data_IF_721043323234
#
_entry.id   IF_721043323234
#
_cell.length_a   1.000
_cell.length_b   1.000
_cell.length_c   1.000
_cell.angle_alpha   90.00
_cell.angle_beta   90.00
_cell.angle_gamma   90.00
#
_symmetry.space_group_name_H-M   'P 1'
#
loop_
_entity.id
_entity.type
_entity.pdbx_description
1 polymer ?
#
# COMPACT_ATOMS: atom_id res chain seq x y z
N UNK A 1 8.73 45.55 42.27
CA UNK A 1 8.70 44.69 43.15
C UNK A 1 7.84 43.77 43.01
N UNK A 2 8.37 42.38 42.75
CA UNK A 2 9.57 41.45 43.07
C UNK A 2 9.67 40.81 42.10
N UNK A 3 10.97 40.71 41.76
CA UNK A 3 11.65 39.47 40.28
C UNK A 3 11.92 38.18 41.72
N UNK A 4 11.23 37.12 41.18
CA UNK A 4 11.69 36.04 41.41
C UNK A 4 12.44 35.09 40.60
N UNK A 5 13.58 35.25 40.17
CA UNK A 5 14.26 34.12 39.57
C UNK A 5 14.70 32.73 39.89
N UNK A 6 14.37 31.93 39.55
CA UNK A 6 14.82 30.30 39.99
C UNK A 6 15.88 29.87 39.51
N UNK A 7 17.21 29.66 39.70
CA UNK A 7 18.47 29.51 39.43
C UNK A 7 18.35 28.08 39.13
N UNK A 8 18.42 26.89 37.73
CA UNK A 8 18.67 25.51 38.07
C UNK A 8 20.29 25.73 37.73
N UNK A 9 20.75 24.37 39.02
CA UNK A 9 22.02 24.13 39.25
C UNK A 9 22.49 23.01 38.94
N UNK A 10 23.51 23.17 37.34
CA UNK A 10 23.38 21.64 37.07
C UNK A 10 24.70 20.88 38.49
N UNK A 11 24.59 19.57 38.51
CA UNK A 11 26.27 18.73 38.86
C UNK A 11 26.17 17.83 37.89
N UNK A 12 27.21 18.03 38.25
CA UNK A 12 28.24 17.14 37.31
C UNK A 12 29.05 16.18 38.11
N UNK A 13 28.96 14.93 37.71
CA UNK A 13 29.56 13.47 38.51
C UNK A 13 30.28 12.61 37.41
N UNK A 14 31.56 12.40 37.59
CA UNK A 14 32.28 11.41 36.69
C UNK A 14 32.53 10.43 37.86
N UNK A 15 33.73 9.59 37.27
CA UNK A 15 33.30 7.85 36.65
C UNK A 15 34.01 7.14 37.69
N UNK A 16 33.63 5.98 37.39
CA UNK A 16 34.81 4.73 37.74
C UNK A 16 34.74 3.36 36.69
N UNK A 17 35.88 3.57 36.53
CA UNK A 17 36.16 1.96 35.73
C UNK A 17 35.65 0.90 35.92
N UNK A 18 36.03 0.11 34.78
CA UNK A 18 35.80 -0.95 34.31
C UNK A 18 36.43 -2.06 35.39
N UNK A 19 36.07 -3.51 34.76
CA UNK A 19 37.24 -4.83 34.89
C UNK A 19 36.68 -5.24 33.77
N UNK A 20 37.53 -5.95 32.84
CA UNK A 20 37.73 -6.90 31.82
C UNK A 20 37.32 -8.47 32.24
N UNK A 21 36.31 -8.77 31.74
CA UNK A 21 36.49 -10.45 31.73
C UNK A 21 35.99 -10.62 30.30
N UNK A 22 36.90 -11.82 29.55
CA UNK A 22 37.11 -12.99 28.61
C UNK A 22 35.86 -12.70 27.45
N UNK A 23 36.30 -12.79 26.63
CA UNK A 23 36.17 -12.88 25.14
C UNK A 23 35.62 -14.44 25.03
N UNK A 24 34.40 -15.04 25.62
CA UNK A 24 34.19 -16.46 24.91
C UNK A 24 33.71 -15.60 23.46
N UNK A 25 34.08 -16.39 22.84
CA UNK A 25 34.06 -16.77 21.25
C UNK A 25 32.76 -17.48 21.17
N UNK A 26 31.60 -16.58 20.51
CA UNK A 26 30.45 -17.05 20.19
C UNK A 26 30.47 -17.86 18.41
N UNK A 27 30.24 -18.85 19.13
CA UNK A 27 29.69 -19.72 17.64
C UNK A 27 29.08 -19.03 16.74
N UNK A 28 29.88 -18.84 15.38
CA UNK A 28 29.26 -18.35 13.88
C UNK A 28 27.97 -19.40 13.57
N UNK A 29 26.72 -19.19 14.22
CA UNK A 29 25.43 -19.43 13.52
C UNK A 29 25.43 -18.76 12.17
N UNK A 30 25.96 -19.83 11.24
CA UNK A 30 25.51 -19.56 10.03
C UNK A 30 23.94 -19.11 9.51
N UNK A 31 23.72 -18.25 9.60
CA UNK A 31 22.01 -17.63 9.80
C UNK A 31 22.15 -18.17 7.79
N UNK A 32 20.85 -18.88 8.14
CA UNK A 32 20.61 -19.07 6.57
C UNK A 32 20.08 -17.69 6.10
N UNK A 33 20.88 -16.67 4.47
CA UNK A 33 20.32 -15.78 4.33
C UNK A 33 19.18 -16.13 3.60
N UNK A 34 18.33 -15.80 4.06
CA UNK A 34 17.06 -15.66 3.21
C UNK A 34 17.04 -15.21 2.02
N UNK A 35 16.36 -15.43 0.83
CA UNK A 35 16.85 -14.70 -0.41
C UNK A 35 15.71 -13.73 -0.08
N UNK A 36 16.05 -12.66 -0.77
CA UNK A 36 15.46 -11.16 -0.63
C UNK A 36 14.35 -11.37 -1.34
N UNK A 37 12.60 -10.90 -1.22
CA UNK A 37 11.55 -11.63 -1.57
C UNK A 37 11.86 -10.08 -2.84
N UNK A 38 11.79 -10.84 -4.34
CA UNK A 38 10.81 -10.39 -5.44
C UNK A 38 9.65 -9.76 -5.98
N UNK A 39 9.88 -8.34 -5.59
CA UNK A 39 8.63 -7.28 -6.18
C UNK A 39 8.69 -7.09 -7.44
N UNK A 40 7.08 -7.39 -8.08
CA UNK A 40 6.89 -7.18 -9.67
C UNK A 40 6.50 -5.49 -9.21
N UNK A 41 6.97 -4.85 -10.13
CA UNK A 41 6.37 -3.07 -10.13
C UNK A 41 6.27 -2.91 -11.61
N UNK A 42 4.59 -2.97 -11.77
CA UNK A 42 4.25 -2.06 -12.85
C UNK A 42 4.75 -0.85 -13.26
N UNK A 43 5.15 -0.38 -14.56
CA UNK A 43 5.21 1.18 -15.26
C UNK A 43 4.74 1.54 -14.88
N UNK A 44 2.81 1.14 -15.15
CA UNK A 44 1.51 1.49 -15.36
C UNK A 44 1.92 2.59 -16.84
N UNK A 45 0.72 3.28 -16.88
CA UNK A 45 0.48 4.07 -17.86
C UNK A 45 2.18 4.91 -18.36
N UNK A 46 2.37 4.54 -19.90
CA UNK A 46 3.35 5.18 -20.50
C UNK A 46 4.23 6.52 -20.54
N UNK A 47 2.92 7.03 -21.14
CA UNK A 47 2.83 8.61 -21.36
C UNK A 47 2.55 9.13 -19.90
N UNK A 48 2.75 8.55 -18.57
CA UNK A 48 2.61 9.38 -17.34
C UNK A 48 4.01 9.10 -16.54
N UNK A 49 3.75 9.06 -15.08
CA UNK A 49 4.88 9.47 -14.17
C UNK A 49 5.49 8.20 -13.94
N UNK A 50 5.02 7.16 -14.28
CA UNK A 50 5.28 5.82 -13.99
C UNK A 50 6.47 5.35 -14.24
N UNK A 51 7.09 5.82 -15.66
CA UNK A 51 8.48 5.47 -15.94
C UNK A 51 9.44 6.29 -15.30
N UNK A 52 8.78 7.34 -14.64
CA UNK A 52 10.20 8.42 -14.02
C UNK A 52 10.34 8.16 -13.03
N UNK A 53 8.99 7.77 -12.00
CA UNK A 53 9.36 7.45 -10.81
C UNK A 53 9.93 6.00 -10.63
N UNK A 54 9.83 5.05 -11.38
CA UNK A 54 10.39 3.50 -11.66
C UNK A 54 11.82 3.67 -11.79
N UNK A 55 11.98 4.75 -12.44
CA UNK A 55 13.81 4.57 -11.99
C UNK A 55 14.82 4.60 -11.13
N UNK A 56 13.74 5.54 -9.76
CA UNK A 56 14.60 5.96 -8.90
C UNK A 56 14.67 4.71 -7.99
N UNK A 57 14.41 3.65 -8.04
CA UNK A 57 14.44 2.20 -7.89
C UNK A 57 15.68 1.56 -7.39
N UNK A 58 16.67 2.21 -8.86
CA UNK A 58 18.06 1.53 -8.81
C UNK A 58 18.95 2.20 -7.80
N UNK A 59 18.80 3.09 -7.40
CA UNK A 59 19.13 3.81 -6.05
C UNK A 59 18.52 3.51 -4.50
N UNK A 60 17.50 3.02 -4.94
CA UNK A 60 16.66 2.82 -3.58
C UNK A 60 17.09 1.58 -2.54
N UNK A 61 17.45 1.80 -1.25
CA UNK A 61 18.05 0.71 -0.43
C UNK A 61 16.60 0.15 -0.09
N UNK A 62 16.20 -0.91 -0.73
CA UNK A 62 15.22 -1.55 0.10
C UNK A 62 15.39 -3.13 0.20
N UNK A 63 14.74 -3.83 1.26
CA UNK A 63 14.72 -4.94 1.84
C UNK A 63 13.97 -6.00 0.62
N UNK A 64 14.28 -5.49 -0.68
CA UNK A 64 13.39 -6.69 -1.18
C UNK A 64 14.51 -6.33 -2.55
N UNK A 65 14.13 -7.20 -3.71
CA UNK A 65 14.82 -6.89 -5.44
C UNK A 65 13.20 -6.43 -5.98
N UNK A 66 12.99 -5.07 -6.28
CA UNK A 66 12.43 -4.99 -7.41
C UNK A 66 12.52 -4.82 -8.57
N UNK A 67 11.44 -5.41 -9.06
CA UNK A 67 11.43 -5.95 -10.50
C UNK A 67 10.82 -5.44 -12.00
N UNK A 68 11.28 -3.93 -12.43
CA UNK A 68 10.31 -3.54 -13.63
C UNK A 68 9.77 -3.67 -14.42
N UNK A 69 8.23 -4.19 -14.57
CA UNK A 69 7.76 -4.23 -15.70
C UNK A 69 7.33 -3.62 -16.36
N UNK A 70 8.42 -2.99 -17.75
CA UNK A 70 7.96 -2.19 -18.27
C UNK A 70 8.87 -2.24 -19.94
N UNK A 71 8.55 -1.55 -20.79
CA UNK A 71 9.27 -1.25 -22.14
C UNK A 71 10.52 -0.63 -21.86
N UNK A 72 11.90 -1.38 -21.98
CA UNK A 72 13.21 -1.46 -21.64
C UNK A 72 13.64 0.20 -22.46
N UNK A 73 13.10 0.00 -23.62
CA UNK A 73 13.57 1.36 -24.11
C UNK A 73 13.04 2.50 -24.21
N UNK A 74 11.56 2.72 -23.44
CA UNK A 74 11.13 3.48 -22.69
C UNK A 74 11.63 4.08 -21.66
N UNK A 75 12.07 3.32 -20.90
CA UNK A 75 12.97 3.48 -19.49
C UNK A 75 14.00 4.29 -20.06
N UNK A 76 15.03 3.55 -21.28
CA UNK A 76 16.21 4.50 -21.59
C UNK A 76 15.77 5.77 -21.77
N UNK A 77 14.94 6.04 -22.74
CA UNK A 77 13.98 7.18 -23.17
C UNK A 77 14.20 8.20 -21.96
N UNK A 78 13.71 8.10 -21.17
CA UNK A 78 12.66 8.31 -20.20
C UNK A 78 13.98 8.68 -19.26
N UNK A 79 14.79 8.30 -18.65
CA UNK A 79 16.44 8.41 -18.19
C UNK A 79 16.84 9.58 -18.92
N UNK A 80 17.46 9.35 -19.45
CA UNK A 80 17.74 10.26 -20.86
C UNK A 80 16.88 11.65 -20.92
N UNK A 81 15.97 11.90 -20.88
CA UNK A 81 14.94 13.36 -20.83
C UNK A 81 15.31 13.92 -19.59
N UNK A 82 15.01 12.97 -18.56
CA UNK A 82 15.46 12.92 -17.22
C UNK A 82 16.95 13.76 -16.60
N UNK A 83 17.71 13.50 -17.51
CA UNK A 83 18.96 13.58 -17.48
C UNK A 83 19.84 12.19 -16.21
N UNK A 84 19.17 11.35 -16.02
CA UNK A 84 19.49 9.93 -14.90
C UNK A 84 20.03 9.32 -15.54
N UNK A 85 21.30 9.34 -14.72
CA UNK A 85 21.68 7.69 -15.38
C UNK A 85 21.73 6.42 -14.16
N UNK A 86 20.76 5.58 -14.89
CA UNK A 86 20.72 4.09 -14.79
C UNK A 86 21.20 3.53 -15.50
N UNK A 87 21.82 2.42 -14.78
CA UNK A 87 21.72 1.23 -15.49
C UNK A 87 20.64 -0.07 -15.22
N UNK A 88 20.48 0.08 -16.61
CA UNK A 88 19.00 -0.90 -16.86
C UNK A 88 19.58 -2.08 -17.48
N UNK A 89 19.02 -3.32 -17.02
CA UNK A 89 19.48 -4.63 -17.25
C UNK A 89 18.00 -5.47 -17.65
N UNK A 90 18.06 -6.75 -18.43
CA UNK A 90 16.86 -7.49 -18.63
C UNK A 90 17.06 -8.79 -17.16
N UNK A 91 15.60 -8.57 -16.48
CA UNK A 91 15.54 -9.29 -15.17
C UNK A 91 15.83 -11.16 -15.81
N UNK A 92 16.41 -11.64 -15.00
CA UNK A 92 16.68 -13.08 -14.50
C UNK A 92 16.45 -12.83 -13.43
N UNK A 93 15.77 -14.49 -12.85
CA UNK A 93 15.83 -15.17 -11.44
C UNK A 93 17.11 -15.59 -11.07
N UNK A 94 18.00 -16.33 -12.06
CA UNK A 94 19.18 -16.64 -11.95
C UNK A 94 20.50 -15.63 -11.74
N UNK A 95 20.46 -14.31 -11.90
CA UNK A 95 21.27 -13.47 -11.64
C UNK A 95 20.99 -12.51 -10.10
N UNK A 96 21.98 -12.25 -9.41
CA UNK A 96 22.10 -11.45 -7.98
C UNK A 96 21.57 -10.12 -8.56
N UNK A 97 21.01 -9.56 -7.76
CA UNK A 97 20.58 -7.88 -7.90
C UNK A 97 22.32 -7.39 -7.55
N UNK A 98 22.04 -6.01 -8.21
CA UNK A 98 23.40 -5.32 -8.56
C UNK A 98 22.79 -3.94 -7.86
N UNK A 99 23.60 -3.45 -7.33
CA UNK A 99 23.68 -1.82 -6.49
C UNK A 99 23.66 -1.63 -7.64
N UNK A 100 22.65 0.06 -7.48
CA UNK A 100 22.73 0.95 -8.93
C UNK A 100 22.25 0.40 -10.16
N UNK A 101 21.33 -0.95 -10.48
CA UNK A 101 21.17 -1.41 -11.45
C UNK A 101 19.32 -1.82 -11.07
N UNK A 102 18.65 -1.27 -12.36
CA UNK A 102 17.62 -1.66 -11.84
C UNK A 102 17.47 -2.61 -12.77
N UNK A 103 16.67 -3.59 -12.64
CA UNK A 103 15.72 -5.14 -12.98
C UNK A 103 14.53 -4.77 -13.49
N UNK A 104 14.79 -5.20 -14.98
CA UNK A 104 13.38 -4.54 -16.18
C UNK A 104 13.03 -6.22 -16.54
N UNK A 105 11.67 -6.07 -16.32
CA UNK A 105 11.23 -7.88 -17.20
C UNK A 105 10.28 -6.75 -18.35
N UNK A 106 11.42 -7.25 -19.55
CA UNK A 106 10.94 -6.14 -21.15
C UNK A 106 9.33 -6.77 -21.36
N UNK A 107 8.69 -5.52 -21.35
CA UNK A 107 7.34 -6.11 -22.02
C UNK A 107 7.16 -4.72 -23.32
N UNK A 108 7.34 -5.00 -24.29
CA UNK A 108 7.41 -4.07 -25.26
C UNK A 108 6.47 -3.33 -25.81
N UNK A 109 6.52 -2.10 -25.84
CA UNK A 109 5.43 -1.27 -26.57
C UNK A 109 4.81 -1.73 -27.78
N UNK A 110 3.25 -1.01 -27.76
CA UNK A 110 2.68 -1.54 -29.43
C UNK A 110 2.82 -0.45 -30.45
N UNK A 111 3.08 0.85 -29.51
CA UNK A 111 3.19 2.16 -30.62
C UNK A 111 4.28 3.41 -29.49
N UNK A 112 4.81 3.76 -30.64
CA UNK A 112 6.10 4.88 -30.01
C UNK A 112 5.22 5.93 -28.72
N UNK A 113 5.85 5.79 -27.81
CA UNK A 113 4.96 6.89 -26.84
C UNK A 113 5.84 8.17 -26.27
N UNK A 114 5.40 9.68 -26.03
CA UNK A 114 5.92 10.67 -25.49
C UNK A 114 4.76 10.73 -24.67
N UNK A 115 5.75 11.44 -23.45
CA UNK A 115 5.68 11.97 -22.40
C UNK A 115 4.44 13.20 -22.36
N UNK A 116 3.69 12.84 -21.26
CA UNK A 116 2.39 13.60 -21.41
C UNK A 116 1.42 13.78 -22.65
N UNK A 117 1.50 12.36 -23.35
CA UNK A 117 0.41 12.30 -24.51
C UNK A 117 0.08 10.71 -24.44
N UNK A 118 -1.31 10.59 -24.22
CA UNK A 118 -1.93 9.23 -24.28
C UNK A 118 -1.80 8.86 -25.80
N UNK A 119 -1.66 6.88 -25.29
CA UNK A 119 -1.54 6.70 -27.00
C UNK A 119 -2.78 5.49 -26.73
N UNK A 120 -3.96 5.34 -27.25
CA UNK A 120 -4.82 4.08 -27.18
C UNK A 120 -4.18 2.96 -27.44
N UNK A 121 -2.94 2.96 -28.58
CA UNK A 121 -2.96 1.83 -29.13
C UNK A 121 -1.43 0.93 -27.78
N UNK A 122 -1.00 1.81 -26.58
CA UNK A 122 -0.25 1.31 -25.26
C UNK A 122 -1.28 1.00 -24.65
N UNK A 123 -2.40 0.75 -24.92
CA UNK A 123 -3.33 0.31 -23.57
C UNK A 123 -3.51 -1.17 -23.72
N UNK A 124 -3.16 -2.09 -24.15
CA UNK A 124 -2.74 -3.62 -24.68
C UNK A 124 -1.69 -3.81 -23.71
N UNK A 125 -0.68 -2.90 -23.83
CA UNK A 125 0.61 -2.73 -22.77
C UNK A 125 0.66 -3.09 -21.78
N UNK A 126 -0.27 -1.78 -21.01
CA UNK A 126 -0.71 -1.28 -19.74
C UNK A 126 -1.23 -2.79 -19.33
N UNK A 127 -2.30 -3.43 -19.48
CA UNK A 127 -2.95 -4.98 -19.29
C UNK A 127 -2.12 -5.87 -19.34
N UNK A 128 -0.98 -6.17 -20.62
CA UNK A 128 -0.23 -6.84 -20.03
C UNK A 128 0.89 -6.78 -19.28
N UNK A 129 1.29 -5.56 -18.06
CA UNK A 129 2.07 -5.45 -17.16
C UNK A 129 1.56 -6.06 -16.25
N UNK A 130 0.20 -5.87 -16.10
CA UNK A 130 -0.91 -6.51 -14.98
C UNK A 130 -0.79 -8.08 -14.82
N UNK A 131 -0.76 -8.46 -16.20
CA UNK A 131 -1.15 -10.14 -16.34
C UNK A 131 0.27 -10.83 -15.83
N UNK A 132 1.15 -10.29 -16.47
CA UNK A 132 2.80 -10.87 -16.63
C UNK A 132 2.98 -10.80 -15.05
N UNK A 133 2.50 -9.44 -13.86
CA UNK A 133 2.84 -9.49 -12.85
C UNK A 133 2.09 -10.71 -11.86
N UNK A 134 0.57 -10.60 -12.41
CA UNK A 134 0.04 -11.83 -11.86
C UNK A 134 0.36 -13.28 -11.96
N UNK A 135 0.88 -13.44 -13.48
CA UNK A 135 1.60 -15.05 -13.63
C UNK A 135 2.81 -14.87 -12.84
N UNK A 136 3.46 -14.39 -12.85
CA UNK A 136 4.92 -14.17 -11.85
C UNK A 136 4.81 -14.41 -10.57
N UNK A 137 3.43 -13.97 -10.02
CA UNK A 137 3.20 -14.33 -8.69
C UNK A 137 2.31 -16.04 -8.61
N UNK A 138 2.10 -16.27 -9.47
CA UNK A 138 1.17 -17.37 -9.44
C UNK A 138 2.19 -18.44 -9.54
N UNK A 139 3.03 -18.32 -10.23
CA UNK A 139 4.41 -19.25 -10.59
C UNK A 139 5.48 -19.09 -9.76
N UNK A 140 5.34 -17.98 -9.02
CA UNK A 140 6.13 -18.36 -7.27
C UNK A 140 7.45 -17.29 -7.61
N UNK A 141 7.67 -16.52 -8.91
CA UNK A 141 8.79 -15.56 -9.85
C UNK A 141 8.70 -14.29 -8.71
N UNK A 142 7.41 -13.62 -8.39
CA UNK A 142 7.01 -12.73 -7.58
C UNK A 142 6.45 -13.21 -6.28
N UNK A 143 7.08 -12.95 -5.33
CA UNK A 143 5.92 -12.62 -4.21
C UNK A 143 5.07 -11.46 -3.88
N UNK A 144 5.00 -10.14 -4.51
CA UNK A 144 4.11 -9.59 -4.49
C UNK A 144 4.49 -8.46 -5.79
N UNK A 145 3.10 -7.71 -6.24
CA UNK A 145 3.12 -6.69 -6.72
C UNK A 145 2.91 -5.02 -6.15
N UNK A 146 3.44 -4.67 -7.11
CA UNK A 146 3.47 -2.87 -6.69
C UNK A 146 3.04 -2.12 -7.77
N UNK A 147 1.84 -1.78 -7.68
CA UNK A 147 1.42 -0.97 -9.53
C UNK A 147 1.49 0.73 -9.36
N UNK A 148 2.27 1.34 -10.09
CA UNK A 148 2.47 2.43 -10.91
C UNK A 148 1.19 3.15 -11.87
N UNK A 149 0.68 4.44 -11.41
CA UNK A 149 -0.51 4.47 -11.94
C UNK A 149 -1.26 4.58 -13.24
N UNK A 150 -1.73 3.94 -13.79
CA UNK A 150 -2.68 3.73 -15.12
C UNK A 150 -3.97 4.96 -15.32
N UNK A 151 -4.38 4.70 -16.79
CA UNK A 151 -5.41 6.07 -17.38
C UNK A 151 -6.36 5.09 -17.83
N UNK A 152 -7.24 5.02 -17.37
CA UNK A 152 -8.76 4.18 -16.92
C UNK A 152 -9.37 4.46 -18.57
N UNK A 153 -9.34 6.03 -18.63
CA UNK A 153 -10.04 6.44 -19.72
C UNK A 153 -9.85 5.76 -21.15
N UNK A 154 -8.16 5.91 -21.17
CA UNK A 154 -7.62 5.50 -22.33
C UNK A 154 -7.45 4.10 -23.06
N UNK A 155 -7.70 3.16 -22.00
CA UNK A 155 -7.78 1.95 -21.66
C UNK A 155 -9.58 1.46 -22.32
N UNK A 156 -10.26 2.43 -21.80
CA UNK A 156 -11.59 2.15 -21.82
C UNK A 156 -11.52 2.55 -23.91
N UNK A 157 -11.41 3.65 -23.86
CA UNK A 157 -11.32 4.28 -25.10
C UNK A 157 -11.10 2.92 -26.25
N UNK A 158 -9.82 2.28 -25.87
CA UNK A 158 -8.96 1.34 -26.73
C UNK A 158 -10.08 0.30 -26.85
N UNK A 159 -10.90 -0.16 -26.16
CA UNK A 159 -11.90 -1.14 -25.54
C UNK A 159 -10.52 -2.21 -25.31
N UNK A 160 -9.62 -2.41 -24.75
CA UNK A 160 -8.48 -3.43 -24.28
C UNK A 160 -8.86 -3.94 -23.12
N UNK A 161 -9.69 -3.86 -22.42
CA UNK A 161 -10.15 -4.54 -21.17
C UNK A 161 -11.22 -5.36 -21.14
N UNK A 162 -11.58 -5.74 -22.80
CA UNK A 162 -12.59 -6.75 -23.01
C UNK A 162 -13.89 -6.65 -22.70
N UNK A 163 -14.18 -5.35 -21.93
CA UNK A 163 -15.34 -4.37 -21.03
C UNK A 163 -15.23 -3.39 -20.71
N UNK A 164 -15.89 -2.74 -19.80
CA UNK A 164 -15.57 -1.88 -18.93
C UNK A 164 -14.53 -1.86 -18.03
N UNK A 165 -13.21 -1.21 -18.54
CA UNK A 165 -12.30 -1.36 -17.28
C UNK A 165 -12.40 -0.38 -16.25
N UNK A 166 -12.92 -0.48 -15.22
CA UNK A 166 -12.87 -0.08 -13.71
C UNK A 166 -11.50 0.24 -12.83
N UNK A 167 -10.82 -0.12 -12.92
CA UNK A 167 -9.49 -0.34 -12.80
C UNK A 167 -8.78 -1.25 -11.86
N UNK A 168 -7.32 -0.93 -11.89
CA UNK A 168 -6.41 -2.64 -11.07
C UNK A 168 -6.96 -2.96 -10.09
N UNK A 169 -7.93 -2.81 -9.04
CA UNK A 169 -8.46 -3.59 -7.96
C UNK A 169 -9.59 -4.79 -8.64
N UNK A 170 -10.12 -3.98 -9.63
CA UNK A 170 -11.31 -4.57 -9.86
C UNK A 170 -11.04 -5.93 -11.29
N UNK A 171 -10.04 -5.39 -12.01
CA UNK A 171 -9.64 -6.57 -13.13
C UNK A 171 -8.50 -7.72 -12.41
N UNK A 172 -7.80 -7.26 -10.79
CA UNK A 172 -6.72 -7.97 -10.51
C UNK A 172 -8.25 -8.96 -9.63
N UNK A 173 -9.33 -8.48 -9.44
CA UNK A 173 -10.27 -9.06 -8.44
C UNK A 173 -10.67 -10.37 -9.20
N UNK A 174 -11.29 -9.66 -10.50
CA UNK A 174 -11.75 -10.95 -11.76
C UNK A 174 -10.75 -11.35 -11.99
N UNK A 175 -9.36 -11.40 -12.61
CA UNK A 175 -8.20 -11.99 -12.83
C UNK A 175 -7.91 -13.13 -11.55
N UNK A 176 -8.29 -13.00 -10.39
CA UNK A 176 -8.03 -14.31 -9.31
C UNK A 176 -9.05 -14.39 -8.57
N UNK A 177 -10.23 -14.09 -9.32
CA UNK A 177 -11.36 -15.14 -8.79
C UNK A 177 -11.81 -14.92 -7.84
N UNK A 178 -11.40 -13.16 -7.10
CA UNK A 178 -11.92 -12.73 -5.91
C UNK A 178 -12.89 -12.85 -5.86
N UNK A 179 -14.00 -12.68 -5.45
CA UNK A 179 -15.58 -12.38 -5.13
C UNK A 179 -15.65 -10.79 -4.31
N UNK A 180 -14.73 -10.34 -3.11
CA UNK A 180 -14.73 -9.31 -2.82
C UNK A 180 -13.51 -8.88 -2.10
N UNK A 181 -13.16 -7.19 -2.45
CA UNK A 181 -11.69 -6.91 -2.14
C UNK A 181 -11.74 -5.62 -0.99
N UNK A 182 -11.11 -5.52 -0.14
CA UNK A 182 -11.45 -4.18 0.89
C UNK A 182 -9.97 -3.20 0.40
N UNK A 183 -10.51 -1.83 0.46
CA UNK A 183 -9.35 -1.03 0.16
C UNK A 183 -8.72 -0.31 1.47
N UNK A 184 -7.62 -0.48 1.79
CA UNK A 184 -6.97 -0.32 2.98
C UNK A 184 -5.79 0.54 2.95
N UNK A 185 -5.86 2.16 3.34
CA UNK A 185 -4.60 2.74 2.95
C UNK A 185 -3.44 3.12 4.01
N UNK A 186 -2.12 2.62 4.19
CA UNK A 186 -1.59 2.87 5.22
C UNK A 186 -0.27 3.93 5.11
N UNK A 187 -0.05 4.49 6.22
CA UNK A 187 0.72 5.46 6.20
C UNK A 187 1.43 5.84 7.80
N UNK A 188 2.60 6.11 7.63
CA UNK A 188 2.74 6.60 9.16
C UNK A 188 2.52 5.35 10.23
N UNK A 189 2.54 4.58 10.12
CA UNK A 189 1.81 3.41 11.27
C UNK A 189 0.43 3.60 11.28
N UNK A 190 -0.31 4.63 10.64
CA UNK A 190 -1.98 4.22 10.42
C UNK A 190 -2.28 3.17 9.66
N UNK A 191 -3.27 2.52 9.61
CA UNK A 191 -3.99 1.53 8.67
C UNK A 191 -5.32 2.13 8.64
N UNK A 192 -6.14 2.30 7.50
CA UNK A 192 -7.15 2.78 7.31
C UNK A 192 -8.03 1.65 6.39
N UNK A 193 -8.79 1.05 6.85
CA UNK A 193 -9.84 0.23 5.69
C UNK A 193 -11.04 0.89 5.76
N UNK A 194 -11.65 0.60 4.39
CA UNK A 194 -12.87 1.52 4.17
C UNK A 194 -13.87 0.31 3.82
N UNK A 195 -15.34 0.00 4.50
CA UNK A 195 -16.60 -0.50 4.22
C UNK A 195 -17.01 -0.05 2.96
N UNK A 196 -17.17 0.81 2.48
CA UNK A 196 -17.57 1.79 1.15
C UNK A 196 -16.51 2.15 0.48
N UNK A 197 -16.31 2.49 -0.52
CA UNK A 197 -15.69 3.30 -1.42
C UNK A 197 -15.89 4.38 -2.19
N UNK A 198 -15.84 4.18 -3.32
CA UNK A 198 -15.97 5.13 -4.43
C UNK A 198 -17.75 5.48 -4.52
N UNK A 199 -18.77 5.83 -3.97
CA UNK A 199 -20.30 5.63 -3.52
C UNK A 199 -20.59 7.09 -3.47
N UNK A 200 -20.98 7.33 -3.86
CA UNK A 200 -22.00 8.82 -3.86
C UNK A 200 -22.54 9.24 -2.09
N UNK A 201 -22.50 10.08 -1.53
CA UNK A 201 -22.28 10.40 -0.21
C UNK A 201 -24.00 9.62 0.09
N UNK A 202 -25.27 10.12 -0.28
CA UNK A 202 -26.00 9.78 -0.02
C UNK A 202 -26.54 8.29 -0.07
N UNK A 203 -25.63 7.50 -0.89
CA UNK A 203 -26.15 5.94 -1.19
C UNK A 203 -24.93 5.17 0.00
N UNK A 204 -24.06 6.00 0.50
CA UNK A 204 -23.02 5.23 1.60
C UNK A 204 -24.08 4.46 2.70
N UNK A 205 -25.27 5.11 3.35
CA UNK A 205 -25.67 4.40 4.22
C UNK A 205 -26.63 3.04 4.10
N UNK A 206 -26.91 3.21 3.00
CA UNK A 206 -27.62 1.99 2.32
C UNK A 206 -26.58 0.97 1.90
N UNK A 207 -25.76 1.22 1.66
CA UNK A 207 -24.09 0.24 1.49
C UNK A 207 -23.98 -0.41 2.44
N UNK A 208 -23.84 0.41 3.50
CA UNK A 208 -23.89 -0.35 5.11
C UNK A 208 -24.62 -1.09 5.77
N UNK A 209 -24.26 -2.76 5.10
CA UNK A 209 -25.30 -3.88 5.62
C UNK A 209 -24.03 -4.58 6.40
N UNK A 210 -25.28 -5.61 7.29
CA UNK A 210 -24.67 -6.24 8.10
C UNK A 210 -23.60 -7.48 7.32
N UNK A 211 -24.20 -8.18 6.35
CA UNK A 211 -23.48 -8.83 5.49
C UNK A 211 -22.23 -8.45 5.00
N UNK A 212 -22.10 -6.71 4.74
CA UNK A 212 -21.21 -6.29 4.15
C UNK A 212 -20.08 -5.66 4.84
N UNK A 213 -20.55 -5.53 6.70
CA UNK A 213 -19.28 -5.21 7.52
C UNK A 213 -19.08 -6.56 7.79
N UNK A 214 -19.57 -7.75 7.88
CA UNK A 214 -18.81 -8.54 8.57
C UNK A 214 -17.72 -9.49 7.58
N UNK A 215 -18.41 -9.63 6.15
CA UNK A 215 -16.95 -9.76 4.90
C UNK A 215 -16.00 -8.56 5.16
N UNK A 216 -16.40 -7.81 5.27
CA UNK A 216 -15.28 -6.36 5.35
C UNK A 216 -14.49 -6.82 6.38
N UNK A 217 -14.84 -7.23 7.47
CA UNK A 217 -13.71 -7.34 8.87
C UNK A 217 -13.16 -8.50 8.75
N UNK A 218 -13.77 -9.55 8.24
CA UNK A 218 -13.31 -10.92 8.06
C UNK A 218 -12.10 -10.70 7.26
N UNK A 219 -12.34 -9.76 6.10
CA UNK A 219 -11.08 -10.14 5.34
C UNK A 219 -10.11 -8.87 5.46
N UNK A 220 -10.15 -7.62 6.17
CA UNK A 220 -9.28 -7.09 6.67
C UNK A 220 -9.02 -8.15 8.46
N UNK A 221 -9.20 -8.62 9.15
CA UNK A 221 -8.59 -9.75 10.33
C UNK A 221 -8.18 -10.55 9.77
N UNK A 222 -8.29 -11.24 8.92
CA UNK A 222 -7.79 -12.22 8.01
C UNK A 222 -6.01 -11.90 7.53
N UNK A 223 -6.11 -10.89 6.59
CA UNK A 223 -5.13 -10.23 5.81
C UNK A 223 -4.07 -9.71 6.85
N UNK A 224 -4.74 -8.98 8.12
CA UNK A 224 -4.03 -8.77 9.12
C UNK A 224 -2.89 -9.34 9.63
N UNK A 225 -3.63 -10.99 9.74
CA UNK A 225 -2.87 -11.93 10.24
C UNK A 225 -1.72 -12.38 9.24
N UNK A 226 -2.61 -12.69 7.91
CA UNK A 226 -1.13 -13.26 6.93
C UNK A 226 -0.71 -12.36 6.30
N UNK A 227 -0.90 -11.40 5.89
CA UNK A 227 -0.04 -10.37 5.14
C UNK A 227 0.61 -9.48 5.79
N UNK A 228 0.46 -9.03 7.21
CA UNK A 228 0.92 -8.10 8.03
C UNK A 228 1.58 -8.85 9.20
N UNK A 229 1.62 -10.30 9.61
CA UNK A 229 1.95 -11.03 10.62
C UNK A 229 1.41 -10.84 12.12
N UNK A 230 0.28 -10.47 11.94
CA UNK A 230 -0.31 -9.56 13.44
C UNK A 230 -1.15 -10.55 13.88
N UNK A 231 -0.59 -11.40 15.40
CA UNK A 231 -1.52 -12.44 15.46
C UNK A 231 -2.85 -12.08 15.83
N UNK A 232 -3.10 -11.00 16.51
CA UNK A 232 -4.54 -10.52 17.65
C UNK A 232 -4.25 -9.40 17.07
N UNK A 233 -4.86 -9.26 15.65
CA UNK A 233 -5.42 -7.46 15.52
C UNK A 233 -6.24 -6.94 15.86
N UNK A 234 -6.12 -5.39 16.37
CA UNK A 234 -7.03 -5.15 17.20
C UNK A 234 -7.49 -3.62 16.01
N UNK A 235 -9.13 -3.65 16.08
CA UNK A 235 -9.28 -3.17 14.76
C UNK A 235 -10.28 -2.26 15.44
N UNK A 236 -10.28 -0.84 14.95
CA UNK A 236 -11.27 0.05 15.49
C UNK A 236 -11.96 0.40 14.42
N UNK A 237 -13.55 1.01 14.83
CA UNK A 237 -14.69 0.97 13.67
C UNK A 237 -15.23 2.44 14.00
N UNK A 238 -15.14 2.82 13.34
CA UNK A 238 -16.00 4.19 13.32
C UNK A 238 -17.51 4.03 13.09
N UNK A 239 -17.93 4.75 13.35
CA UNK A 239 -19.98 5.12 13.66
C UNK A 239 -20.20 5.43 11.92
N UNK A 240 -21.01 5.22 11.12
CA UNK A 240 -21.76 6.20 10.11
C UNK A 240 -21.79 7.37 10.55
N UNK A 241 -22.61 7.46 11.83
CA UNK A 241 -23.16 8.93 11.80
C UNK A 241 -22.39 9.99 12.95
N UNK A 242 -22.98 11.30 12.89
CA UNK A 242 -21.74 11.95 13.51
C UNK A 242 -21.99 11.52 15.38
N UNK A 243 -21.49 11.56 16.24
CA UNK A 243 -21.42 10.78 17.29
C UNK A 243 -21.87 9.15 17.85
N UNK A 244 -21.35 9.17 16.92
CA UNK A 244 -21.68 7.44 16.31
C UNK A 244 -23.08 7.45 16.83
N UNK A 245 -23.93 7.70 16.05
CA UNK A 245 -25.70 8.06 16.09
C UNK A 245 -26.08 8.59 17.77
N UNK A 246 -25.38 8.57 18.25
CA UNK A 246 -26.31 9.11 19.85
C UNK A 246 -26.87 8.57 20.49
N UNK A 247 -26.87 7.20 20.62
CA UNK A 247 -27.97 6.43 20.66
C UNK A 247 -28.92 5.79 19.92
N UNK A 248 -29.44 6.34 18.96
CA UNK A 248 -29.78 6.44 17.50
C UNK A 248 -30.25 7.77 17.67
N UNK A 249 -30.11 8.62 18.41
CA UNK A 249 -30.97 10.54 17.97
C UNK A 249 -30.36 10.92 16.95
N UNK A 250 -29.18 10.61 16.20
CA UNK A 250 -28.67 10.93 15.05
C UNK A 250 -28.83 10.02 14.11
N UNK A 251 -29.56 8.92 14.30
CA UNK A 251 -29.19 7.78 13.29
C UNK A 251 -29.52 6.78 13.71
N UNK A 252 -30.08 5.78 12.90
CA UNK A 252 -29.95 4.16 13.56
C UNK A 252 -29.49 3.11 13.16
N UNK A 253 -28.63 3.59 12.15
CA UNK A 253 -27.50 2.79 11.66
C UNK A 253 -26.71 2.28 12.51
N UNK A 254 -26.25 2.75 12.90
CA UNK A 254 -25.40 1.93 14.75
C UNK A 254 -26.10 1.20 15.33
N UNK A 255 -27.77 1.30 16.05
CA UNK A 255 -27.74 0.61 16.54
C UNK A 255 -28.67 -0.89 15.63
N UNK A 256 -29.28 -0.34 14.68
CA UNK A 256 -29.52 -1.50 13.35
C UNK A 256 -28.42 -2.36 12.98
N UNK A 257 -27.18 -2.27 12.42
CA UNK A 257 -26.72 -2.57 11.64
C UNK A 257 -25.38 -2.62 12.58
N UNK A 258 -24.93 -1.30 12.76
CA UNK A 258 -22.94 -1.40 12.70
C UNK A 258 -22.54 -2.41 14.47
N UNK A 259 -23.68 -2.25 15.06
CA UNK A 259 -23.20 -2.85 16.84
C UNK A 259 -23.91 -4.55 16.79
N UNK A 260 -24.70 -4.50 15.76
CA UNK A 260 -25.35 -6.09 15.91
C UNK A 260 -24.07 -7.09 15.37
N UNK A 261 -23.71 -6.06 13.63
CA UNK A 261 -22.89 -6.74 13.38
C UNK A 261 -21.21 -6.95 13.95
N UNK A 262 -21.08 -6.01 14.90
CA UNK A 262 -19.67 -6.16 15.35
C UNK A 262 -19.63 -7.15 17.14
N UNK A 263 -21.12 -7.10 17.52
CA UNK A 263 -20.81 -7.94 18.15
C UNK A 263 -20.92 -9.90 18.06
N UNK A 264 -21.62 -10.00 16.59
CA UNK A 264 -21.00 -11.23 16.10
C UNK A 264 -19.62 -11.46 15.71
N UNK A 265 -19.08 -10.20 15.20
CA UNK A 265 -17.57 -10.51 15.24
C UNK A 265 -16.85 -10.66 16.19
N UNK A 266 -17.18 -10.11 17.30
CA UNK A 266 -16.44 -10.21 18.77
C UNK A 266 -17.25 -11.58 19.13
N UNK A 267 -18.07 -12.38 19.37
CA UNK A 267 -18.56 -13.63 19.48
C UNK A 267 -17.74 -14.58 18.11
N UNK A 268 -17.39 -14.37 17.06
CA UNK A 268 -16.23 -15.44 16.87
C UNK A 268 -14.72 -15.22 17.18
N UNK A 269 -14.42 -14.45 17.80
CA UNK A 269 -13.08 -13.76 18.45
C UNK A 269 -12.31 -13.19 17.96
N UNK A 270 -12.82 -11.80 16.57
CA UNK A 270 -12.43 -11.00 16.68
C UNK A 270 -12.21 -10.29 17.60
N UNK A 271 -10.78 -9.13 18.03
CA UNK A 271 -10.62 -8.03 18.89
C UNK A 271 -11.50 -6.79 17.50
N UNK A 272 -12.48 -6.28 17.68
CA UNK A 272 -13.31 -5.41 17.16
C UNK A 272 -13.70 -4.42 18.05
N UNK A 273 -13.37 -3.64 18.11
CA UNK A 273 -14.27 -2.38 18.90
C UNK A 273 -14.60 -0.92 18.53
N UNK A 274 -15.66 -0.64 19.07
CA UNK A 274 -16.50 0.39 18.86
C UNK A 274 -18.31 -0.12 18.33
N UNK A 275 -18.97 0.82 17.90
CA UNK A 275 -18.84 1.76 16.75
C UNK A 275 -18.44 3.22 18.01
N UNK A 276 -17.13 3.86 17.38
CA UNK A 276 -16.74 5.24 17.85
C UNK A 276 -17.13 6.01 16.79
N UNK A 277 -17.20 7.13 17.61
CA UNK A 277 -17.23 8.53 16.92
C UNK A 277 -16.14 8.70 16.07
N UNK A 278 -16.11 9.66 14.87
CA UNK A 278 -15.20 9.48 13.87
C UNK A 278 -14.15 10.50 14.40
N UNK A 279 -14.69 11.71 14.85
CA UNK A 279 -13.69 12.94 15.26
C UNK A 279 -12.81 12.87 16.52
N UNK A 280 -13.49 11.45 17.25
CA UNK A 280 -12.62 11.51 18.25
C UNK A 280 -11.44 9.89 18.55
N UNK A 281 -12.26 9.14 17.58
CA UNK A 281 -11.52 8.07 16.94
C UNK A 281 -9.67 7.90 16.46
N UNK A 282 -9.71 9.20 15.99
CA UNK A 282 -8.39 9.12 14.80
C UNK A 282 -7.42 9.80 16.35
N UNK A 283 -7.84 10.19 17.58
CA UNK A 283 -7.04 11.01 18.41
C UNK A 283 -5.36 9.33 18.91
N UNK A 284 -4.55 9.99 19.41
CA UNK A 284 -3.79 9.37 19.59
C UNK A 284 -3.40 8.18 20.62
N UNK A 285 -4.42 8.69 21.64
CA UNK A 285 -4.53 7.56 22.91
C UNK A 285 -5.74 6.55 22.18
N UNK A 286 -6.55 6.82 21.40
CA UNK A 286 -7.12 5.89 20.44
C UNK A 286 -6.80 4.85 19.87
N UNK A 287 -5.34 5.77 19.01
CA UNK A 287 -4.96 4.70 18.05
C UNK A 287 -3.68 3.94 18.58
N UNK A 288 -3.22 4.35 19.86
CA UNK A 288 -2.03 3.57 20.63
C UNK A 288 -2.01 1.95 20.13
N UNK A 289 -3.07 1.21 20.49
CA UNK A 289 -3.25 -0.35 20.62
C UNK A 289 -4.20 -0.62 19.32
N UNK A 290 -4.24 0.43 18.58
CA UNK A 290 -4.95 0.04 17.39
C UNK A 290 -3.98 -0.35 15.78
N UNK A 291 -4.37 -1.50 15.65
CA UNK A 291 -3.62 -1.98 14.40
C UNK A 291 -4.26 -1.61 13.14
N UNK A 292 -5.82 -1.05 13.10
CA UNK A 292 -6.01 -0.97 12.09
C UNK A 292 -7.53 -0.04 12.10
N UNK A 293 -8.07 0.89 11.62
CA UNK A 293 -9.15 1.28 11.62
C UNK A 293 -10.33 1.02 10.46
N UNK A 294 -11.09 0.84 10.66
CA UNK A 294 -12.50 0.72 9.85
C UNK A 294 -13.49 1.85 9.49
N UNK A 295 -13.46 2.62 8.75
CA UNK A 295 -14.14 3.52 8.15
C UNK A 295 -15.26 3.46 7.71
N UNK A 296 -16.12 3.88 7.75
CA UNK A 296 -17.65 3.71 7.11
C UNK A 296 -17.37 4.37 5.15
N UNK A 297 -17.14 4.97 5.54
CA UNK A 297 -16.89 5.77 4.01
C UNK A 297 -15.32 6.34 3.47
N UNK A 298 -15.15 6.72 2.20
CA UNK A 298 -13.85 6.83 1.76
C UNK A 298 -13.64 8.19 2.50
N UNK A 299 -14.39 9.70 2.81
CA UNK A 299 -13.93 10.51 2.94
C UNK A 299 -13.79 10.85 4.86
N UNK A 300 -14.28 9.63 5.29
CA UNK A 300 -14.17 9.56 6.72
C UNK A 300 -12.66 9.30 7.19
N UNK A 301 -12.02 8.32 6.77
CA UNK A 301 -11.07 8.23 6.89
C UNK A 301 -9.76 8.62 6.09
N UNK A 302 -9.81 8.97 4.71
CA UNK A 302 -8.69 9.21 4.30
C UNK A 302 -8.27 10.52 4.08
N UNK A 303 -8.85 11.32 4.43
CA UNK A 303 -8.43 13.16 4.87
C UNK A 303 -7.64 12.70 6.16
N UNK A 304 -7.48 12.01 7.02
CA UNK A 304 -7.18 12.11 8.36
C UNK A 304 -5.52 11.16 7.78
N UNK A 305 -5.78 9.89 7.14
CA UNK A 305 -4.67 9.55 6.87
C UNK A 305 -3.51 10.20 6.25
N UNK A 306 -3.77 11.04 4.49
CA UNK A 306 -3.37 11.81 3.92
C UNK A 306 -2.45 12.51 4.81
N UNK A 307 -3.42 13.39 5.74
CA UNK A 307 -2.63 14.21 6.45
C UNK A 307 -1.48 14.22 6.92
N UNK A 308 -2.04 12.65 7.96
CA UNK A 308 -0.82 11.97 8.81
C UNK A 308 0.10 11.99 8.12
N UNK A 309 0.37 10.85 7.34
CA UNK A 309 1.36 10.66 5.97
C UNK A 309 1.87 11.63 5.17
N UNK A 310 1.66 12.70 5.15
CA UNK A 310 2.10 13.69 4.65
C UNK A 310 2.10 13.37 3.17
N UNK A 311 1.50 12.78 2.64
CA UNK A 311 1.46 12.25 0.91
C UNK A 311 2.41 10.80 0.82
N UNK A 312 2.65 9.83 1.40
CA UNK A 312 3.13 8.74 1.53
C UNK A 312 2.15 7.98 1.55
N UNK A 313 0.99 7.94 1.48
CA UNK A 313 -0.12 6.78 1.61
C UNK A 313 0.48 6.04 0.65
N UNK A 314 -0.20 4.52 1.19
CA UNK A 314 0.15 3.82 0.66
C UNK A 314 -1.21 2.85 0.38
N UNK A 315 -1.67 2.50 -1.18
CA UNK A 315 -2.79 1.86 -1.12
C UNK A 315 -2.69 0.55 -1.32
N UNK A 316 -3.32 -0.14 -0.39
CA UNK A 316 -3.11 -2.08 -0.28
C UNK A 316 -4.56 -2.53 -0.43
N UNK A 317 -4.93 -3.39 -1.73
CA UNK A 317 -5.92 -4.39 -1.74
C UNK A 317 -5.52 -5.69 -0.70
N UNK A 318 -6.70 -5.53 -0.10
CA UNK A 318 -7.26 -6.79 1.05
C UNK A 318 -7.86 -7.68 0.31
N UNK A 319 -8.09 -8.78 0.47
CA UNK A 319 -8.91 -9.78 0.07
C UNK A 319 -8.48 -11.05 -0.98
N UNK A 320 -7.62 -9.79 -2.06
CA UNK A 320 -6.85 -10.88 -3.19
C UNK A 320 -5.81 -12.25 -2.52
N UNK A 321 -5.43 -12.84 -3.54
CA UNK A 321 -5.07 -13.98 -2.80
C UNK A 321 -3.40 -14.16 -2.91
N UNK A 322 -3.14 -12.72 -3.13
CA UNK A 322 -1.29 -12.57 -2.99
C UNK A 322 -1.44 -11.02 -2.56
N UNK A 323 -0.46 -10.59 -2.46
CA UNK A 323 -0.24 -9.31 -2.26
C UNK A 323 0.08 -8.14 -3.14
N UNK A 324 -0.81 -7.03 -2.94
CA UNK A 324 -0.47 -6.11 -3.89
C UNK A 324 -0.85 -4.56 -3.05
N UNK A 325 0.23 -3.99 -3.36
CA UNK A 325 0.42 -2.28 -3.10
C UNK A 325 0.13 -1.61 -4.69
N UNK A 326 0.13 0.03 -3.81
CA UNK A 326 0.25 0.64 -5.23
C UNK A 326 -0.01 2.23 -4.49
N UNK A 327 0.76 2.82 -5.77
CA UNK A 327 0.77 4.61 -5.49
C UNK A 327 -0.62 4.97 -5.14
N UNK A 328 -0.92 6.01 -4.07
CA UNK A 328 -1.77 6.93 -4.01
C UNK A 328 -1.86 8.32 -5.07
N UNK A 329 -1.68 8.33 -6.01
CA UNK A 329 -1.52 9.24 -7.28
C UNK A 329 -2.07 8.68 -8.50
N UNK A 330 -2.35 10.19 -9.31
CA UNK A 330 -2.30 9.48 -10.82
C UNK A 330 -1.66 9.33 -11.59
N UNK A 331 -1.45 9.60 -13.00
CA UNK A 331 -0.33 9.56 -13.81
C UNK A 331 0.02 10.50 -13.91
N UNK A 332 -0.59 11.18 -13.44
CA UNK A 332 0.09 12.99 -13.79
C UNK A 332 0.44 13.55 -15.05
N UNK A 333 0.05 13.22 -15.80
CA UNK A 333 0.39 13.58 -17.27
C UNK A 333 1.32 14.57 -17.78
N UNK A 334 1.14 16.02 -17.17
CA UNK A 334 1.81 17.20 -17.07
C UNK A 334 2.97 17.01 -16.19
N UNK A 335 3.16 16.20 -15.40
CA UNK A 335 4.81 16.24 -14.75
C UNK A 335 5.40 14.99 -15.43
N UNK A 336 5.17 14.46 -16.20
CA UNK A 336 5.73 13.24 -16.85
C UNK A 336 6.50 13.74 -17.88
N UNK A 337 8.51 13.09 -17.82
CA UNK A 337 9.58 13.69 -18.70
C UNK A 337 9.90 15.15 -17.93
N UNK A 338 9.42 15.76 -16.74
CA UNK A 338 9.64 17.55 -16.28
C UNK A 338 10.89 16.75 -15.45
N UNK A 339 11.02 16.07 -14.64
CA UNK A 339 11.79 15.85 -13.23
C UNK A 339 11.05 16.30 -12.17
N UNK A 340 9.80 16.49 -12.52
CA UNK A 340 9.41 17.18 -11.20
C UNK A 340 8.20 16.04 -10.67
N UNK A 341 8.04 14.91 -10.98
CA UNK A 341 7.43 13.74 -10.05
C UNK A 341 8.09 13.45 -9.30
N UNK A 342 6.99 12.81 -7.91
CA UNK A 342 7.87 12.43 -6.84
C UNK A 342 7.87 10.79 -6.89
N UNK A 343 9.02 10.44 -6.01
CA UNK A 343 9.26 8.84 -6.13
C UNK A 343 8.70 8.24 -5.21
N UNK A 344 8.42 9.26 -3.76
CA UNK A 344 8.22 8.89 -2.37
C UNK A 344 7.02 7.57 -2.33
N UNK A 345 6.01 7.72 -2.92
CA UNK A 345 4.66 7.07 -2.76
C UNK A 345 4.82 5.72 -3.54
N UNK A 346 5.58 5.33 -4.06
CA UNK A 346 6.10 4.61 -4.79
C UNK A 346 7.33 3.57 -4.15
N UNK A 347 8.18 4.38 -3.68
CA UNK A 347 9.02 3.97 -2.75
C UNK A 347 8.03 3.31 -1.51
N UNK A 348 7.45 4.21 -1.01
CA UNK A 348 6.56 3.58 0.34
C UNK A 348 5.87 2.39 -0.07
N UNK A 349 5.11 2.17 -1.72
CA UNK A 349 4.11 1.09 -1.63
C UNK A 349 5.14 0.06 -1.96
N UNK A 350 6.45 0.04 -2.56
CA UNK A 350 7.75 -0.84 -3.03
C UNK A 350 8.02 -1.29 -1.29
N UNK A 351 8.48 -0.78 -0.63
CA UNK A 351 8.48 -0.96 1.20
C UNK A 351 7.72 -2.31 1.82
N UNK A 352 6.12 -1.35 1.92
CA UNK A 352 5.39 -2.56 2.69
C UNK A 352 4.82 -3.45 1.74
N UNK A 353 5.01 -3.62 0.25
CA UNK A 353 4.82 -5.14 -0.38
C UNK A 353 6.14 -6.17 0.35
N UNK A 354 7.11 -5.48 0.25
CA UNK A 354 8.41 -6.06 0.98
C UNK A 354 8.45 -6.74 2.30
N UNK A 355 8.01 -5.78 3.68
CA UNK A 355 7.27 -6.26 4.26
C UNK A 355 6.19 -6.84 4.79
N UNK A 356 5.40 -7.15 3.84
CA UNK A 356 4.15 -7.69 4.12
C UNK A 356 4.73 -9.32 3.19
N UNK A 357 5.59 -9.44 2.69
CA UNK A 357 5.58 -10.83 1.62
C UNK A 357 6.73 -11.15 2.75
N UNK A 358 7.47 -10.04 3.53
CA UNK A 358 8.38 -10.95 4.40
C UNK A 358 7.65 -11.56 5.98
N UNK A 359 6.74 -10.58 6.41
CA UNK A 359 5.56 -11.33 7.48
C UNK A 359 4.64 -12.57 7.03
N UNK A 360 4.36 -12.46 5.90
CA UNK A 360 3.72 -13.77 5.06
C UNK A 360 4.76 -14.76 5.27
N UNK A 361 5.52 -15.13 5.25
CA UNK A 361 6.87 -16.16 5.48
C UNK A 361 7.07 -16.37 7.02
N UNK A 362 7.39 -15.25 7.53
CA UNK A 362 7.67 -15.73 8.79
C UNK A 362 6.38 -16.71 9.45
N UNK A 363 4.88 -16.69 8.92
CA UNK A 363 4.29 -17.34 9.51
C UNK A 363 3.39 -18.54 9.03
N UNK A 364 4.22 -19.15 8.03
CA UNK A 364 4.55 -20.91 7.16
C UNK A 364 5.61 -21.67 8.08
#
# INVERSE_FOLDING_TARGET
MDTGSIEITAAANRPSENPETGFQTASTHQGTIMPLPVIAVTGGEPAGIGADICLDLAAAKLPCRPVVLADIGLLRQRAAQLGKTVALRDFSPNLPPQPGTLDVWHIPLAAPCEAGRLNAANSPYVLQLLDTAYQGIQNGTFAAMTTAPLHKGIINDAGAGGGFFSGHTEYLAEKSGTPRVVMMLAGDGLRVALATTHLPLKDVAAAITRESLLETARILHRDLQHKFGLAHPRILVAGLNPHAGEGGHLGHEENDVIIPALEEMRAAGLDIRGPYPADTLFQPFMLKDADAVLAMYHDQGLPVLKYASFGQGVNITLGLPFIRTSVDHGTALDLAGTGRADSGSLMAAVRTACEMAAAGLAGD
#
